data_IF_185985312234
#
_entry.id   IF_185985312234
#
_cell.length_a   1.000
_cell.length_b   1.000
_cell.length_c   1.000
_cell.angle_alpha   90.00
_cell.angle_beta   90.00
_cell.angle_gamma   90.00
#
_symmetry.space_group_name_H-M   'P 1'
#
loop_
_entity.id
_entity.type
_entity.pdbx_description
1 polymer ?
#
# COMPACT_ATOMS: atom_id res chain seq x y z
N UNK A 1 -14.26 -16.47 -2.92
CA UNK A 1 -13.92 -15.34 -3.06
C UNK A 1 -13.02 -15.18 -4.45
N UNK A 2 -13.18 -14.46 -5.94
CA UNK A 2 -12.54 -14.72 -6.81
C UNK A 2 -11.32 -14.24 -7.04
N UNK A 3 -10.56 -15.18 -7.42
CA UNK A 3 -9.09 -15.74 -7.57
C UNK A 3 -8.54 -14.44 -8.62
N UNK A 4 -7.51 -13.54 -8.28
CA UNK A 4 -7.75 -12.17 -8.97
C UNK A 4 -6.34 -12.46 -9.74
N UNK A 5 -5.51 -13.98 -9.16
CA UNK A 5 -4.16 -14.07 -9.86
C UNK A 5 -4.50 -15.04 -10.81
N UNK A 6 -5.86 -15.93 -10.88
CA UNK A 6 -6.35 -16.60 -11.81
C UNK A 6 -6.70 -15.07 -13.03
N UNK A 7 -7.28 -14.27 -12.82
CA UNK A 7 -7.95 -13.33 -13.45
C UNK A 7 -6.18 -12.50 -14.73
N UNK A 8 -5.68 -12.65 -13.73
CA UNK A 8 -4.58 -11.65 -14.32
C UNK A 8 -3.84 -12.93 -14.93
N UNK A 9 -3.99 -13.77 -14.99
CA UNK A 9 -3.21 -14.77 -15.82
C UNK A 9 -3.91 -15.17 -17.04
N UNK A 10 -5.30 -15.48 -16.68
CA UNK A 10 -6.14 -15.62 -17.68
C UNK A 10 -7.04 -14.68 -18.33
N UNK A 11 -6.72 -13.70 -18.38
CA UNK A 11 -7.11 -12.01 -18.92
C UNK A 11 -8.52 -12.52 -20.09
N UNK A 12 -7.77 -13.51 -20.99
CA UNK A 12 -8.39 -13.52 -22.02
C UNK A 12 -9.54 -14.68 -22.19
N UNK A 13 -9.56 -15.70 -20.96
CA UNK A 13 -10.79 -16.54 -21.21
C UNK A 13 -11.46 -16.11 -19.75
N UNK A 14 -10.88 -15.09 -19.27
CA UNK A 14 -12.49 -14.62 -18.35
C UNK A 14 -13.00 -13.53 -18.93
N UNK A 15 -12.10 -12.46 -20.11
CA UNK A 15 -13.06 -11.69 -21.11
C UNK A 15 -13.95 -12.57 -22.05
N UNK A 16 -13.50 -13.58 -22.33
CA UNK A 16 -14.57 -14.73 -23.66
C UNK A 16 -15.54 -15.25 -22.38
N UNK A 17 -15.15 -15.73 -21.30
CA UNK A 17 -16.04 -16.27 -20.00
C UNK A 17 -17.56 -14.77 -19.89
N UNK A 18 -17.03 -13.73 -20.04
CA UNK A 18 -18.02 -12.70 -19.79
C UNK A 18 -19.06 -12.44 -21.05
N UNK A 19 -18.45 -12.77 -21.97
CA UNK A 19 -19.14 -12.25 -23.38
C UNK A 19 -19.78 -13.52 -23.43
N UNK A 20 -19.48 -14.95 -23.07
CA UNK A 20 -20.18 -15.95 -23.16
C UNK A 20 -21.39 -16.28 -22.25
N UNK A 21 -21.53 -15.30 -20.89
CA UNK A 21 -22.38 -14.88 -20.24
C UNK A 21 -23.39 -13.53 -20.59
N UNK A 22 -23.28 -13.03 -21.35
CA UNK A 22 -23.76 -12.05 -21.97
C UNK A 22 -23.82 -10.65 -22.02
N UNK A 23 -22.46 -10.54 -20.81
CA UNK A 23 -21.42 -9.17 -20.43
C UNK A 23 -21.48 -8.81 -22.15
N UNK A 24 -21.71 -7.25 -21.94
CA UNK A 24 -21.77 -6.26 -23.30
C UNK A 24 -19.87 -5.51 -23.02
N UNK A 25 -19.30 -5.84 -21.75
CA UNK A 25 -18.24 -4.56 -21.34
C UNK A 25 -17.64 -5.77 -20.66
N UNK A 26 -16.10 -6.27 -21.57
CA UNK A 26 -14.92 -6.46 -20.64
C UNK A 26 -13.89 -6.06 -20.22
N UNK A 27 -13.90 -4.62 -20.16
CA UNK A 27 -13.01 -3.58 -19.52
C UNK A 27 -13.08 -3.58 -17.90
N UNK A 28 -13.86 -4.47 -17.85
CA UNK A 28 -13.88 -4.02 -16.46
C UNK A 28 -12.87 -5.35 -15.52
N UNK A 29 -12.61 -6.21 -16.04
CA UNK A 29 -11.09 -6.68 -16.48
C UNK A 29 -10.02 -6.24 -15.87
N UNK A 30 -10.32 -5.44 -16.85
CA UNK A 30 -8.54 -4.45 -16.67
C UNK A 30 -9.09 -3.44 -15.79
N UNK A 31 -9.70 -3.20 -15.25
CA UNK A 31 -9.69 -2.25 -14.33
C UNK A 31 -9.51 -2.85 -12.77
N UNK A 32 -10.03 -4.20 -12.60
CA UNK A 32 -10.02 -4.79 -11.20
C UNK A 32 -8.48 -4.53 -11.32
N UNK A 33 -8.05 -5.59 -12.48
CA UNK A 33 -6.30 -5.67 -12.33
C UNK A 33 -5.98 -4.46 -12.44
N UNK A 34 -5.84 -3.42 -12.45
CA UNK A 34 -5.22 -2.01 -12.54
C UNK A 34 -5.53 -1.52 -10.76
N UNK A 35 -6.68 -1.50 -10.65
CA UNK A 35 -7.05 -1.31 -8.84
C UNK A 35 -6.62 -2.20 -7.99
N UNK A 36 -6.30 -3.54 -8.21
CA UNK A 36 -5.68 -4.63 -7.32
C UNK A 36 -3.90 -4.11 -7.37
N UNK A 37 -3.54 -3.67 -8.91
CA UNK A 37 -2.05 -3.08 -8.28
C UNK A 37 -2.21 -1.99 -7.64
N UNK A 38 -2.83 -1.42 -8.14
CA UNK A 38 -2.91 0.28 -7.23
C UNK A 38 -2.91 -0.25 -5.07
N UNK A 39 -4.04 -0.88 -5.58
CA UNK A 39 -4.11 -1.06 -4.14
C UNK A 39 -2.97 -2.13 -3.26
N UNK A 40 -2.72 -3.02 -4.05
CA UNK A 40 -1.22 -3.78 -3.77
C UNK A 40 -0.13 -2.77 -3.26
N UNK A 41 0.38 -1.81 -4.10
CA UNK A 41 0.98 -0.78 -4.09
C UNK A 41 1.26 0.12 -3.06
N UNK A 42 -0.34 0.56 -2.79
CA UNK A 42 -0.38 1.81 -1.68
C UNK A 42 -0.51 0.42 -0.29
N UNK A 43 -0.84 -0.47 -0.23
CA UNK A 43 -0.55 -1.24 0.79
C UNK A 43 0.84 -1.42 1.04
N UNK A 44 1.49 -2.08 0.53
CA UNK A 44 3.32 -1.91 0.34
C UNK A 44 3.77 -0.66 0.92
N UNK A 45 3.34 0.66 0.48
CA UNK A 45 3.49 1.95 0.77
C UNK A 45 3.37 1.87 2.36
N UNK A 46 2.23 1.95 2.72
CA UNK A 46 1.47 1.39 4.09
C UNK A 46 2.66 0.69 5.11
N UNK A 47 2.84 -0.12 4.22
CA UNK A 47 3.59 -1.13 5.48
C UNK A 47 4.82 -1.06 5.59
N UNK A 48 5.44 -0.37 4.51
CA UNK A 48 6.61 0.13 4.36
C UNK A 48 7.17 1.33 5.76
N UNK A 49 5.99 2.19 5.27
CA UNK A 49 5.99 3.45 6.08
C UNK A 49 5.58 3.25 7.48
N UNK A 50 5.12 2.21 8.18
CA UNK A 50 4.55 1.14 9.72
C UNK A 50 6.16 1.27 10.05
N UNK A 51 6.77 0.72 8.92
CA UNK A 51 8.07 -0.38 9.38
C UNK A 51 9.29 0.68 9.41
N UNK A 52 9.38 1.38 8.87
CA UNK A 52 10.09 2.96 9.17
C UNK A 52 10.04 4.03 10.32
N UNK A 53 8.48 4.06 10.75
CA UNK A 53 7.81 4.47 11.65
C UNK A 53 8.43 4.23 13.01
N UNK A 54 8.75 2.58 13.04
CA UNK A 54 8.56 2.01 14.32
C UNK A 54 10.16 1.55 14.31
N UNK A 55 11.30 1.95 13.27
CA UNK A 55 12.58 2.21 13.39
C UNK A 55 12.66 3.06 13.77
N UNK A 56 12.24 4.05 13.47
CA UNK A 56 12.56 5.86 13.77
C UNK A 56 12.13 5.75 15.09
N UNK A 57 10.92 5.06 15.68
CA UNK A 57 10.74 5.31 17.13
C UNK A 57 11.73 4.54 18.25
N UNK A 58 12.36 3.61 17.15
CA UNK A 58 13.79 2.52 18.38
C UNK A 58 14.97 3.62 18.34
N UNK A 59 14.99 4.63 17.30
CA UNK A 59 16.30 5.30 17.23
C UNK A 59 15.92 6.48 17.73
N UNK A 60 14.58 7.15 17.91
CA UNK A 60 14.37 8.15 18.98
C UNK A 60 14.46 7.93 20.89
N UNK A 61 14.36 6.92 20.55
CA UNK A 61 14.59 6.40 22.43
C UNK A 61 15.80 5.80 22.92
N UNK A 62 16.64 5.77 21.82
CA UNK A 62 18.07 5.51 21.70
C UNK A 62 18.62 6.63 21.86
N UNK A 63 18.63 7.93 21.02
CA UNK A 63 19.02 9.13 20.96
C UNK A 63 18.36 9.88 22.00
N UNK A 64 17.25 9.94 22.75
CA UNK A 64 16.73 10.74 23.98
C UNK A 64 17.23 9.79 25.54
N UNK A 65 17.83 8.62 25.36
CA UNK A 65 18.58 7.78 26.23
C UNK A 65 20.11 8.24 26.00
N UNK A 66 20.75 9.11 25.22
CA UNK A 66 22.04 9.57 24.71
C UNK A 66 21.82 10.56 25.01
N UNK A 67 21.23 11.42 25.59
CA UNK A 67 20.80 12.94 25.87
C UNK A 67 20.74 13.96 24.45
N UNK A 68 20.42 13.34 22.93
CA UNK A 68 20.54 14.17 22.14
C UNK A 68 19.15 14.27 21.73
N UNK A 69 18.83 15.36 22.33
CA UNK A 69 17.19 15.92 22.45
C UNK A 69 16.54 16.49 21.13
N UNK A 70 17.99 17.12 20.61
CA UNK A 70 17.36 18.01 19.36
C UNK A 70 17.22 17.10 17.75
N UNK A 71 18.21 16.07 17.84
CA UNK A 71 18.34 15.22 16.98
C UNK A 71 16.81 13.98 17.27
N UNK A 72 16.86 13.28 18.24
CA UNK A 72 15.36 13.35 18.68
C UNK A 72 13.69 13.52 18.32
N UNK A 73 14.24 15.25 18.57
CA UNK A 73 13.19 16.23 18.21
C UNK A 73 13.14 16.03 16.78
N UNK A 74 14.18 16.08 16.34
CA UNK A 74 14.10 16.15 14.06
C UNK A 74 13.60 15.05 13.90
N UNK A 75 13.71 13.69 13.98
CA UNK A 75 13.39 12.42 13.80
C UNK A 75 11.72 12.41 14.11
N UNK A 76 11.17 13.10 15.27
CA UNK A 76 9.79 12.55 15.41
C UNK A 76 8.78 13.71 14.83
N UNK A 77 9.35 15.33 13.91
CA UNK A 77 8.76 15.44 13.21
C UNK A 77 8.46 15.00 11.88
N UNK A 78 9.86 14.70 11.29
CA UNK A 78 9.47 13.42 10.23
C UNK A 78 8.54 12.45 10.11
N UNK A 79 8.89 11.98 11.35
CA UNK A 79 7.78 10.50 11.58
C UNK A 79 6.21 10.74 11.91
N UNK A 80 5.96 11.96 12.53
CA UNK A 80 5.06 12.52 12.15
C UNK A 80 4.12 13.10 11.27
N UNK A 81 4.74 13.88 10.09
CA UNK A 81 4.40 13.74 9.37
C UNK A 81 4.38 12.94 8.17
N UNK A 82 5.05 11.80 8.21
CA UNK A 82 4.84 10.52 7.74
C UNK A 82 3.71 10.11 8.04
N UNK A 83 3.36 10.09 9.26
CA UNK A 83 1.94 9.59 9.90
C UNK A 83 0.94 10.03 9.15
N UNK A 84 0.73 11.66 9.05
CA UNK A 84 -0.06 12.34 8.38
C UNK A 84 -0.53 12.08 6.70
N UNK A 85 0.43 12.30 6.27
CA UNK A 85 0.46 11.55 4.77
C UNK A 85 -0.11 9.93 4.79
N UNK A 86 0.66 9.16 6.02
CA UNK A 86 0.05 7.84 6.47
C UNK A 86 -1.85 7.59 6.36
N UNK A 87 -2.19 8.32 7.02
CA UNK A 87 -3.78 8.82 7.49
C UNK A 87 -4.64 9.18 6.29
N UNK A 88 -3.86 10.20 5.10
CA UNK A 88 -4.63 10.13 4.06
C UNK A 88 -4.72 9.45 2.25
N UNK A 89 -3.77 8.01 2.86
CA UNK A 89 -3.97 7.21 2.37
C UNK A 89 -4.88 5.29 2.68
N UNK A 90 -5.27 5.93 4.15
CA UNK A 90 -6.12 4.84 4.73
C UNK A 90 -7.62 5.24 4.74
#
# INVERSE_FOLDING_TARGET
MLDINFIKENKEKVKQGMLNKGEKTNSLVDEVIAKDEQWRELVQKVDAIRTESNAKAKQIGALMGQGKKEEAQSIIAETTKIKEDLKEFE
#
